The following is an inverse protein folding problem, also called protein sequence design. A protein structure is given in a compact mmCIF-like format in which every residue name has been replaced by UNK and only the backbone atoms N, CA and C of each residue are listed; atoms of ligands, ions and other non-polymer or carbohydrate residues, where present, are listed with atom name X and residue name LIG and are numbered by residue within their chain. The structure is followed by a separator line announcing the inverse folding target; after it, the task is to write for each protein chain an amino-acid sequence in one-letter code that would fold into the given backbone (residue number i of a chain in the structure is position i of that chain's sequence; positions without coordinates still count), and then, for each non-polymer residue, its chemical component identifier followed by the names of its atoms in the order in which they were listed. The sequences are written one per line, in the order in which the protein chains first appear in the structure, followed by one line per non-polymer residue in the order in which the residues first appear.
data_IF_405013848671
#
_entry.id   IF_405013848671
#
_cell.length_a   1.000
_cell.length_b   1.000
_cell.length_c   1.000
_cell.angle_alpha   90.00
_cell.angle_beta   90.00
_cell.angle_gamma   90.00
#
_symmetry.space_group_name_H-M   'P 1'
#
loop_
_entity.id
_entity.type
_entity.pdbx_description
1 polymer ?
#
# COMPACT_ATOMS: atom_id res chain seq x y z
N UNK A 1 15.64 -0.92 -6.06
CA UNK A 1 15.97 -2.14 -6.16
C UNK A 1 14.30 -3.42 -5.92
N UNK A 2 13.99 -4.51 -6.38
CA UNK A 2 13.46 -5.53 -5.71
C UNK A 2 13.77 -6.26 -4.13
N UNK A 3 12.79 -5.78 -3.10
CA UNK A 3 13.41 -6.06 -1.18
C UNK A 3 13.31 -4.51 -0.79
N UNK A 4 13.75 -3.42 -1.57
CA UNK A 4 13.89 -2.32 -1.00
C UNK A 4 12.66 -1.81 0.30
N UNK A 5 12.65 -1.41 1.26
CA UNK A 5 11.63 -0.55 2.04
C UNK A 5 11.26 0.52 1.00
N UNK A 6 9.90 0.22 1.31
CA UNK A 6 9.27 1.54 0.40
C UNK A 6 8.32 2.20 1.50
N UNK A 7 7.73 1.25 1.81
CA UNK A 7 6.66 2.69 3.19
C UNK A 7 7.10 1.55 4.49
N UNK A 8 6.50 2.79 5.44
CA UNK A 8 6.92 2.07 6.90
C UNK A 8 5.63 2.61 7.78
N UNK A 9 4.03 2.11 8.31
CA UNK A 9 3.70 2.29 9.35
C UNK A 9 3.31 1.77 10.62
N UNK A 10 3.28 3.16 11.58
CA UNK A 10 3.95 2.66 12.78
C UNK A 10 2.42 3.49 13.58
N UNK A 11 1.75 2.51 14.56
CA UNK A 11 0.81 2.95 15.29
C UNK A 11 1.02 2.43 16.84
N UNK A 12 1.07 3.50 17.82
CA UNK A 12 0.41 3.34 19.50
C UNK A 12 -0.48 3.68 19.82
N UNK A 13 -0.75 2.47 20.74
CA UNK A 13 -2.15 2.50 21.63
C UNK A 13 -2.05 1.82 23.06
N UNK A 14 -2.85 2.01 24.22
CA UNK A 14 -2.93 1.51 25.28
C UNK A 14 -3.19 -0.06 25.33
N UNK A 15 -3.86 -0.26 24.17
CA UNK A 15 -4.30 -1.72 24.27
C UNK A 15 -3.25 -2.13 23.09
N UNK A 16 -3.06 -3.00 22.74
CA UNK A 16 -2.62 -3.89 21.39
C UNK A 16 -3.46 -4.30 20.39
N UNK A 17 -4.96 -3.93 20.32
CA UNK A 17 -6.48 -4.34 19.20
C UNK A 17 -6.03 -3.20 18.58
N UNK A 18 -6.26 -2.13 18.93
CA UNK A 18 -6.57 -0.58 18.46
C UNK A 18 -4.97 -0.38 17.44
N UNK A 19 -3.90 -0.42 18.37
CA UNK A 19 -2.42 -0.66 17.31
C UNK A 19 -2.60 -1.06 16.08
N UNK A 20 -2.56 -2.31 16.46
CA UNK A 20 -2.82 -3.23 15.26
C UNK A 20 -4.02 -2.84 14.22
N UNK A 21 -5.50 -2.48 14.77
CA UNK A 21 -6.14 -1.70 13.52
C UNK A 21 -5.72 -0.28 13.22
N UNK A 22 -5.25 0.16 14.05
CA UNK A 22 -4.88 1.96 13.04
C UNK A 22 -3.87 1.22 11.93
N UNK A 23 -2.81 0.78 12.49
CA UNK A 23 -1.76 -0.14 11.57
C UNK A 23 -2.38 -0.32 9.93
N UNK A 24 -3.65 -1.05 10.19
CA UNK A 24 -3.79 -1.69 9.20
C UNK A 24 -4.94 -1.01 8.29
N UNK A 25 -5.64 -0.23 8.88
CA UNK A 25 -6.40 0.93 8.18
C UNK A 25 -5.75 2.14 7.69
N UNK A 26 -3.97 1.99 8.18
CA UNK A 26 -3.47 3.10 7.39
C UNK A 26 -2.96 2.58 6.25
N UNK A 27 -2.32 1.25 6.11
CA UNK A 27 -2.20 0.84 5.07
C UNK A 27 -2.95 0.48 4.16
N UNK A 28 -4.35 0.29 4.31
CA UNK A 28 -5.28 0.08 3.45
C UNK A 28 -5.97 1.49 2.63
N UNK A 29 -5.57 2.19 3.46
CA UNK A 29 -6.24 3.72 3.14
C UNK A 29 -5.37 4.61 2.16
N UNK A 30 -3.83 4.45 2.81
CA UNK A 30 -2.76 4.68 1.86
C UNK A 30 -2.62 3.88 0.50
N UNK A 31 -2.86 2.60 0.39
CA UNK A 31 -3.21 1.97 -0.76
C UNK A 31 -3.95 2.25 -2.16
N UNK A 32 -5.13 3.03 -1.22
CA UNK A 32 -6.18 3.15 -2.77
C UNK A 32 -6.39 4.87 -2.72
N UNK A 33 -6.03 5.34 -1.50
CA UNK A 33 -5.88 7.12 -1.45
C UNK A 33 -5.00 7.52 -1.68
N UNK A 34 -3.63 6.94 -1.55
CA UNK A 34 -2.66 8.05 -1.83
C UNK A 34 -2.33 8.06 -3.48
N UNK A 35 -1.54 9.67 -3.92
CA UNK A 35 -1.88 9.52 -5.03
C UNK A 35 -0.02 8.83 -5.99
N UNK A 36 -0.15 7.85 -6.20
CA UNK A 36 0.94 6.80 -6.30
C UNK A 36 0.68 6.31 -7.58
N UNK A 37 2.04 5.88 -8.59
CA UNK A 37 1.91 4.79 -9.48
C UNK A 37 3.69 4.16 -9.95
N UNK A 38 3.25 3.50 -9.87
CA UNK A 38 4.48 2.25 -10.37
C UNK A 38 5.18 2.11 -11.42
N UNK A 39 5.76 3.00 -12.44
CA UNK A 39 6.37 2.45 -13.69
C UNK A 39 7.62 1.06 -13.83
N UNK A 40 6.95 0.39 -14.52
CA UNK A 40 7.48 -1.01 -15.04
C UNK A 40 9.15 -0.63 -15.96
N UNK A 41 10.19 -1.23 -15.00
CA UNK A 41 11.27 -1.27 -16.35
C UNK A 41 11.63 -2.34 -16.30
N UNK A 42 11.45 -3.19 -17.90
CA UNK A 42 11.94 -4.32 -18.19
C UNK A 42 13.50 -4.64 -18.56
N UNK A 43 13.28 -6.08 -18.27
CA UNK A 43 14.92 -6.82 -18.29
C UNK A 43 15.79 -6.29 -19.84
N UNK A 44 15.39 -5.78 -20.47
CA UNK A 44 16.22 -5.61 -21.75
C UNK A 44 16.47 -4.03 -21.83
N UNK A 45 16.10 -3.37 -20.29
CA UNK A 45 15.95 -1.95 -20.37
C UNK A 45 15.15 -0.72 -21.09
N UNK A 46 14.29 -1.55 -21.19
CA UNK A 46 13.02 -0.44 -21.70
C UNK A 46 12.31 -0.41 -20.48
N UNK A 47 11.38 1.29 -20.98
CA UNK A 47 10.66 1.49 -19.90
C UNK A 47 9.53 1.24 -20.23
N UNK A 48 8.83 0.15 -19.39
CA UNK A 48 7.47 -0.63 -19.95
C UNK A 48 6.02 0.01 -19.34
N UNK A 49 4.91 -0.06 -19.50
CA UNK A 49 3.59 1.06 -18.64
C UNK A 49 3.55 1.15 -17.33
N UNK A 50 2.97 1.79 -17.09
CA UNK A 50 2.43 2.05 -15.25
C UNK A 50 1.56 1.06 -15.01
N UNK A 51 2.21 0.29 -13.82
CA UNK A 51 1.33 -0.42 -13.33
C UNK A 51 -0.04 -0.23 -13.12
N UNK A 52 -1.32 -1.20 -13.36
CA UNK A 52 -2.74 -0.59 -12.73
C UNK A 52 -3.02 -0.70 -11.16
N UNK A 53 -3.45 -0.02 -10.54
CA UNK A 53 -4.27 -0.49 -9.31
C UNK A 53 -5.14 -1.56 -9.19
N UNK A 54 -5.15 -2.77 -8.27
CA UNK A 54 -5.74 -3.67 -7.95
C UNK A 54 -6.79 -3.59 -7.19
N UNK A 55 -7.99 -4.23 -7.75
CA UNK A 55 -9.41 -4.24 -7.25
C UNK A 55 -9.15 -4.72 -5.91
N UNK A 56 -8.60 -5.70 -5.45
CA UNK A 56 -8.20 -6.05 -3.79
C UNK A 56 -8.19 -4.61 -2.70
N UNK A 57 -6.70 -4.06 -3.35
CA UNK A 57 -7.20 -2.89 -2.63
C UNK A 57 -8.36 -2.13 -2.00
N UNK A 58 -9.52 -1.82 -3.33
CA UNK A 58 -10.64 -1.41 -2.89
C UNK A 58 -11.26 -2.21 -2.03
N UNK A 59 -11.57 -3.58 -2.53
CA UNK A 59 -11.79 -4.60 -1.60
C UNK A 59 -11.58 -4.43 -0.04
N UNK A 60 -9.88 -4.28 0.28
CA UNK A 60 -9.36 -4.13 1.84
C UNK A 60 -10.19 -2.72 2.12
N UNK A 61 -10.37 -2.13 1.61
CA UNK A 61 -10.53 -0.12 2.10
C UNK A 61 -11.72 -0.04 2.34
N UNK A 62 -13.45 -1.52 1.86
CA UNK A 62 -14.35 -1.00 2.24
C UNK A 62 -15.13 -1.85 3.14
N UNK A 63 -13.83 -2.77 3.96
CA UNK A 63 -13.87 -3.16 5.31
C UNK A 63 -14.28 -1.97 6.75
N UNK A 64 -13.67 -0.72 5.98
CA UNK A 64 -13.56 0.51 7.07
C UNK A 64 -14.61 1.13 6.81
N UNK A 65 -16.02 0.84 5.47
CA UNK A 65 -16.89 2.07 5.52
C UNK A 65 -18.37 1.33 6.63
#
# INVERSE_FOLDING_TARGET
APGEQIVLVIAASAHRRAAFEAADFMMDYLKTRAPFWKREHLADGTTGGWVEAKGEDDDAARRWD
#
